data_IF_235368354535
#
_entry.id   IF_235368354535
#
_cell.length_a   1.000
_cell.length_b   1.000
_cell.length_c   1.000
_cell.angle_alpha   90.00
_cell.angle_beta   90.00
_cell.angle_gamma   90.00
#
_symmetry.space_group_name_H-M   'P 1'
#
loop_
_entity.id
_entity.type
_entity.pdbx_description
1 polymer ?
#
# COMPACT_ATOMS: atom_id res chain seq x y z
N UNK A 1 17.28 14.53 -17.55
CA UNK A 1 16.34 15.04 -16.19
C UNK A 1 16.33 13.83 -15.35
N UNK A 2 16.64 14.66 -14.30
CA UNK A 2 16.24 13.87 -13.18
C UNK A 2 15.08 12.80 -12.80
N UNK A 3 14.96 11.80 -12.91
CA UNK A 3 13.96 11.09 -12.30
C UNK A 3 13.33 11.83 -11.24
N UNK A 4 11.67 11.65 -11.14
CA UNK A 4 11.41 11.92 -10.49
C UNK A 4 9.86 12.02 -9.69
N UNK A 5 9.39 11.86 -8.72
CA UNK A 5 7.44 12.04 -8.49
C UNK A 5 7.45 12.91 -7.54
N UNK A 6 6.23 13.49 -8.37
CA UNK A 6 6.01 14.74 -7.13
C UNK A 6 4.39 14.40 -6.77
N UNK A 7 3.90 14.36 -5.51
CA UNK A 7 2.83 13.78 -4.93
C UNK A 7 2.15 14.54 -3.48
N UNK A 8 0.85 15.44 -3.66
CA UNK A 8 0.76 16.58 -2.22
C UNK A 8 0.73 15.52 -1.11
N UNK A 9 1.07 16.85 0.02
CA UNK A 9 1.12 16.32 1.26
C UNK A 9 -0.09 15.33 1.77
N UNK A 10 -1.58 16.05 1.27
CA UNK A 10 -2.64 15.54 1.40
C UNK A 10 -2.78 13.81 1.07
N UNK A 11 -2.56 13.51 0.02
CA UNK A 11 -2.58 12.22 -0.39
C UNK A 11 -1.41 11.30 -0.33
N UNK A 12 -0.58 12.06 -0.01
CA UNK A 12 0.72 10.91 0.39
C UNK A 12 0.77 10.58 1.64
N UNK A 13 -0.29 11.50 2.78
CA UNK A 13 -0.64 11.29 4.18
C UNK A 13 -1.19 10.07 4.41
N UNK A 14 -2.60 10.24 3.26
CA UNK A 14 -3.75 9.15 3.72
C UNK A 14 -2.86 7.48 3.13
N UNK A 15 -2.12 7.89 2.13
CA UNK A 15 -1.43 6.72 1.59
C UNK A 15 -0.46 5.98 2.64
N UNK A 16 0.56 6.80 3.78
CA UNK A 16 1.52 6.64 4.60
C UNK A 16 0.82 5.69 5.84
N UNK A 17 -0.14 6.43 5.44
CA UNK A 17 -1.63 6.09 6.86
C UNK A 17 -2.03 4.66 6.41
N UNK A 18 -2.51 4.48 5.45
CA UNK A 18 -2.65 3.03 5.46
C UNK A 18 -1.75 2.10 4.79
N UNK A 19 -0.54 2.69 4.20
CA UNK A 19 0.79 1.54 4.76
C UNK A 19 1.25 0.97 6.16
N UNK A 20 1.00 2.15 6.93
CA UNK A 20 1.42 2.38 8.31
C UNK A 20 0.31 0.84 8.75
N UNK A 21 -0.88 0.39 8.63
CA UNK A 21 -1.01 -0.56 8.79
C UNK A 21 -0.73 -2.02 8.17
N UNK A 22 -0.15 -1.79 7.25
CA UNK A 22 0.03 -3.27 6.47
C UNK A 22 1.52 -3.58 6.58
N UNK A 23 2.29 -2.52 7.20
CA UNK A 23 3.88 -2.83 7.33
C UNK A 23 3.69 -2.86 8.73
N UNK A 24 4.66 -4.53 9.12
CA UNK A 24 5.28 -4.77 10.31
C UNK A 24 5.44 -3.47 11.56
N UNK A 25 5.59 -3.72 12.67
CA UNK A 25 6.17 -2.96 13.43
C UNK A 25 7.38 -3.13 13.63
N UNK A 26 7.77 -4.57 13.57
CA UNK A 26 9.17 -4.97 13.51
C UNK A 26 9.38 -5.53 12.14
N UNK A 27 10.04 -4.33 11.29
CA UNK A 27 10.64 -5.17 9.95
C UNK A 27 11.57 -5.96 10.36
N UNK A 28 11.78 -7.15 9.37
CA UNK A 28 13.18 -8.44 9.57
C UNK A 28 14.21 -7.48 8.33
N UNK A 29 14.06 -6.04 7.86
CA UNK A 29 14.75 -5.68 7.24
C UNK A 29 14.71 -4.27 6.59
N UNK A 30 15.59 -3.90 6.62
CA UNK A 30 15.08 -2.17 6.53
C UNK A 30 14.89 -2.15 5.06
N UNK A 31 14.13 -2.98 4.13
CA UNK A 31 13.23 -3.12 2.63
C UNK A 31 12.00 -3.02 3.36
N UNK A 32 11.37 -3.80 4.32
CA UNK A 32 9.92 -3.99 4.96
C UNK A 32 9.88 -2.96 5.66
N UNK A 33 10.56 -1.81 5.88
CA UNK A 33 10.23 -0.24 6.71
C UNK A 33 10.36 0.54 5.68
N UNK A 34 10.32 0.40 3.84
CA UNK A 34 10.37 1.41 2.95
C UNK A 34 8.72 1.34 2.19
N UNK A 35 8.60 2.64 1.37
CA UNK A 35 7.77 2.73 0.61
C UNK A 35 8.48 2.40 -0.95
N UNK A 36 7.78 1.36 -1.74
CA UNK A 36 8.49 0.98 -2.96
C UNK A 36 7.47 2.05 -3.82
N UNK A 37 8.62 2.95 -4.98
CA UNK A 37 7.49 3.43 -5.36
C UNK A 37 8.58 3.87 -7.11
N UNK A 38 7.45 3.52 -8.14
CA UNK A 38 7.89 3.33 -9.23
C UNK A 38 6.85 3.83 -10.19
N UNK A 39 7.85 4.93 -10.72
CA UNK A 39 7.21 5.44 -11.74
C UNK A 39 7.40 4.94 -13.44
N UNK A 40 6.56 5.50 -14.24
CA UNK A 40 7.12 5.03 -16.08
C UNK A 40 6.98 6.40 -16.39
N UNK A 41 7.59 7.17 -15.90
CA UNK A 41 7.68 8.97 -16.82
C UNK A 41 6.45 9.28 -17.40
N UNK A 42 4.97 8.94 -17.82
CA UNK A 42 4.04 8.95 -18.38
C UNK A 42 2.95 9.64 -17.27
N UNK A 43 3.24 10.10 -16.38
CA UNK A 43 2.33 10.73 -15.51
C UNK A 43 1.68 10.11 -14.48
N UNK A 44 1.97 8.15 -14.12
CA UNK A 44 1.74 7.56 -13.11
C UNK A 44 2.54 7.04 -12.23
N UNK A 45 2.43 7.19 -10.93
CA UNK A 45 3.21 6.22 -10.52
C UNK A 45 2.67 5.25 -9.17
N UNK A 46 3.42 3.93 -9.13
CA UNK A 46 3.16 2.94 -8.49
C UNK A 46 3.52 3.39 -6.90
N UNK A 47 2.92 3.09 -5.61
CA UNK A 47 2.96 2.83 -4.28
C UNK A 47 3.35 2.13 -3.72
N UNK A 48 3.70 1.23 -2.97
CA UNK A 48 3.81 -0.19 -2.85
C UNK A 48 4.84 -0.05 -1.39
N UNK A 49 3.62 -0.72 -0.36
CA UNK A 49 4.32 -1.28 0.95
C UNK A 49 4.19 -3.09 1.41
N UNK A 50 4.81 -3.86 1.90
CA UNK A 50 4.61 -4.87 2.94
C UNK A 50 5.12 -5.46 4.28
N UNK A 51 4.16 -5.88 4.77
CA UNK A 51 4.86 -6.66 6.08
C UNK A 51 5.30 -8.00 5.86
N UNK A 52 5.71 -8.57 5.00
CA UNK A 52 6.38 -9.79 4.39
C UNK A 52 4.80 -10.87 3.85
N UNK A 53 3.98 -10.81 4.66
CA UNK A 53 2.74 -11.64 4.15
C UNK A 53 2.05 -10.89 3.41
N UNK A 54 1.70 -9.81 3.39
CA UNK A 54 0.38 -8.71 3.59
C UNK A 54 0.97 -7.65 2.51
N UNK A 55 0.37 -7.45 1.42
CA UNK A 55 1.14 -6.47 0.62
C UNK A 55 0.20 -5.14 0.20
N UNK A 56 0.08 -3.92 0.30
CA UNK A 56 -0.77 -3.21 -0.41
C UNK A 56 0.25 -2.39 -1.58
N UNK A 57 -0.21 -1.91 -2.34
CA UNK A 57 -0.10 -1.22 -3.53
C UNK A 57 -1.23 -0.30 -3.80
N UNK A 58 -0.77 1.21 -4.56
CA UNK A 58 -2.04 2.19 -5.04
C UNK A 58 -0.94 2.74 -6.42
N UNK A 59 -2.07 2.98 -7.41
CA UNK A 59 -1.40 3.69 -8.52
C UNK A 59 -2.04 5.12 -8.46
N UNK A 60 -0.98 6.22 -8.51
CA UNK A 60 -1.30 7.49 -8.83
C UNK A 60 -1.52 7.80 -9.78
N UNK A 61 -2.21 8.56 -10.75
CA UNK A 61 -2.88 8.94 -11.97
C UNK A 61 -2.57 10.24 -12.20
N UNK A 62 -2.10 11.09 -13.00
CA UNK A 62 -1.93 12.22 -13.22
C UNK A 62 -0.90 12.97 -12.37
N UNK A 63 0.30 12.54 -12.11
CA UNK A 63 1.01 12.64 -11.09
C UNK A 63 2.04 13.32 -11.83
N UNK A 64 2.66 14.85 -11.45
CA UNK A 64 4.13 14.96 -12.13
C UNK A 64 4.76 13.97 -11.79
N UNK A 65 5.62 13.10 -12.74
CA UNK A 65 6.30 12.40 -13.15
C UNK A 65 7.34 12.61 -14.01
N UNK A 66 8.93 12.45 -13.59
CA UNK A 66 9.95 12.55 -14.80
C UNK A 66 10.94 11.24 -14.95
N UNK A 67 10.71 10.78 -16.15
CA UNK A 67 11.65 9.57 -16.21
C UNK A 67 10.98 8.04 -15.41
N UNK A 68 11.69 7.23 -16.06
CA UNK A 68 11.43 5.99 -15.32
C UNK A 68 12.60 5.46 -14.26
N UNK A 69 12.14 5.36 -13.26
CA UNK A 69 12.63 4.44 -12.15
C UNK A 69 11.65 3.60 -10.68
N UNK A 70 12.59 3.36 -10.40
CA UNK A 70 11.46 2.69 -9.57
C UNK A 70 13.31 2.46 -7.89
N UNK A 71 12.66 3.35 -7.18
CA UNK A 71 13.32 3.29 -5.49
C UNK A 71 12.83 3.21 -4.56
N UNK A 72 13.38 2.93 -3.74
CA UNK A 72 12.86 3.00 -2.28
C UNK A 72 12.88 3.94 -1.26
N UNK A 73 11.80 4.19 -0.26
CA UNK A 73 11.70 5.18 0.58
C UNK A 73 11.53 4.97 2.18
N UNK A 74 12.17 4.87 2.96
CA UNK A 74 11.94 4.38 4.44
C UNK A 74 10.49 5.46 4.58
N UNK A 75 9.54 4.66 5.24
CA UNK A 75 8.36 5.00 5.77
C UNK A 75 8.39 6.10 6.62
N UNK A 76 9.31 6.11 7.79
CA UNK A 76 9.55 7.14 8.91
C UNK A 76 9.97 8.72 8.47
N UNK A 77 10.78 8.26 7.21
CA UNK A 77 11.66 9.56 6.82
C UNK A 77 9.96 10.52 5.84
N UNK A 78 9.62 9.53 5.21
CA UNK A 78 8.56 9.97 4.81
C UNK A 78 7.45 10.77 5.71
N UNK A 79 7.05 10.19 6.86
CA UNK A 79 6.20 10.52 8.16
C UNK A 79 6.56 11.74 8.41
N UNK A 80 8.10 11.81 8.56
CA UNK A 80 8.90 13.27 9.14
C UNK A 80 8.57 14.29 8.14
N UNK A 81 9.05 14.35 7.02
CA UNK A 81 8.68 15.27 6.01
C UNK A 81 7.28 15.39 5.79
N UNK A 82 6.61 15.02 5.91
CA UNK A 82 4.78 14.97 5.56
C UNK A 82 3.97 15.58 6.93
N UNK A 83 4.59 15.29 8.20
CA UNK A 83 3.90 15.91 9.43
C UNK A 83 3.99 17.36 9.83
N UNK A 84 4.99 18.44 9.52
CA UNK A 84 4.83 19.30 9.71
C UNK A 84 4.26 20.37 8.11
N UNK A 85 4.36 19.54 7.17
CA UNK A 85 4.00 20.52 5.77
C UNK A 85 2.24 20.52 5.47
N UNK A 86 1.89 21.49 4.58
CA UNK A 86 0.67 21.98 4.63
C UNK A 86 0.36 20.48 3.54
N UNK A 87 -1.45 20.51 3.83
CA UNK A 87 -1.90 19.68 2.75
C UNK A 87 -1.58 19.73 1.59
N UNK A 88 -1.90 21.24 1.21
CA UNK A 88 -1.61 21.97 -0.32
C UNK A 88 -0.53 21.95 -0.97
N UNK A 89 0.99 22.00 0.30
CA UNK A 89 2.19 21.87 -0.51
C UNK A 89 2.23 20.30 -1.21
N UNK A 90 3.46 20.28 -1.87
CA UNK A 90 4.23 19.03 -2.43
C UNK A 90 5.11 18.12 -1.83
N UNK A 91 5.24 16.86 -2.20
CA UNK A 91 6.45 16.42 -1.86
C UNK A 91 7.21 15.71 -3.33
N UNK A 92 7.83 16.02 -3.22
CA UNK A 92 9.19 15.43 -4.77
C UNK A 92 10.12 14.82 -3.82
N UNK A 93 9.61 13.39 -4.23
CA UNK A 93 11.12 12.38 -4.23
C UNK A 93 11.66 12.31 -5.22
N UNK A 94 13.19 12.15 -5.86
CA UNK A 94 14.27 12.08 -6.51
C UNK A 94 14.92 11.14 -5.94
N UNK A 95 14.94 9.98 -7.32
CA UNK A 95 16.33 8.71 -6.85
C UNK A 95 17.88 9.22 -6.65
N UNK A 96 18.33 9.19 -5.89
CA UNK A 96 19.97 9.88 -5.89
C UNK A 96 20.98 8.22 -5.78
N UNK A 97 22.28 8.96 -6.10
CA UNK A 97 23.30 7.55 -6.09
C UNK A 97 23.32 6.67 -4.77
N UNK A 98 23.04 7.16 -3.56
CA UNK A 98 23.54 7.10 -2.64
C UNK A 98 21.60 6.99 -1.53
N UNK A 99 20.66 7.02 -2.08
CA UNK A 99 19.18 7.05 -1.31
C UNK A 99 18.72 7.70 -2.35
N UNK A 100 17.38 8.59 -1.47
CA UNK A 100 16.89 9.46 -2.19
C UNK A 100 16.49 10.53 -1.12
N UNK A 101 16.39 11.79 -2.42
CA UNK A 101 15.95 12.98 -2.04
C UNK A 101 14.70 13.47 -1.63
N UNK A 102 14.37 13.64 -0.18
CA UNK A 102 12.97 14.37 -0.18
C UNK A 102 12.25 15.58 -0.37
N UNK A 103 12.17 16.63 -1.05
CA UNK A 103 11.97 17.75 -0.78
C UNK A 103 10.24 18.24 -0.72
N UNK A 104 10.29 19.25 -0.03
CA UNK A 104 9.15 19.64 0.48
C UNK A 104 9.41 21.29 0.33
N UNK A 105 8.28 21.96 -0.17
CA UNK A 105 8.90 23.34 -0.18
C UNK A 105 10.51 23.95 -0.21
N UNK A 106 10.87 24.50 0.90
CA UNK A 106 12.11 24.76 0.96
C UNK A 106 13.00 23.47 1.63
N UNK A 107 12.79 22.81 2.19
CA UNK A 107 13.70 21.49 3.18
C UNK A 107 13.52 20.48 1.92
N UNK A 108 14.66 20.35 1.92
CA UNK A 108 15.10 19.18 1.28
C UNK A 108 15.70 17.84 2.52
N UNK A 109 16.07 16.75 2.11
CA UNK A 109 17.17 16.08 2.61
C UNK A 109 17.57 14.83 1.82
N UNK A 110 18.49 14.62 1.27
CA UNK A 110 19.12 13.18 1.23
C UNK A 110 18.81 11.94 2.33
N UNK A 111 17.90 11.24 1.94
CA UNK A 111 17.51 9.97 2.94
C UNK A 111 17.96 9.06 2.26
N UNK A 112 19.11 7.60 3.01
CA UNK A 112 19.94 6.00 2.69
C UNK A 112 18.64 5.46 2.21
N UNK A 113 18.65 4.89 1.36
CA UNK A 113 17.31 4.07 1.23
C UNK A 113 18.40 2.62 0.62
N UNK A 114 17.61 1.14 0.72
CA UNK A 114 18.09 0.29 0.77
C UNK A 114 18.03 -0.07 -1.33
N UNK A 115 18.39 -0.77 -2.03
CA UNK A 115 18.38 -0.82 -3.43
C UNK A 115 17.07 -1.50 -3.43
N UNK A 116 16.22 -1.11 -4.64
CA UNK A 116 15.08 -1.31 -5.39
C UNK A 116 14.95 -2.81 -5.22
N UNK A 117 16.31 -3.51 -5.62
CA UNK A 117 16.03 -5.08 -5.99
C UNK A 117 15.87 -6.00 -4.05
N UNK A 118 16.29 -5.08 -2.93
CA UNK A 118 15.88 -5.46 -1.70
C UNK A 118 14.25 -5.92 -1.27
N UNK A 119 13.05 -5.21 -2.50
CA UNK A 119 11.53 -5.25 -2.26
C UNK A 119 11.15 -6.58 -2.15
N UNK A 120 10.60 -6.85 -1.15
CA UNK A 120 9.93 -8.80 -1.12
C UNK A 120 9.00 -8.06 -2.31
N UNK A 121 8.86 -9.28 -3.50
CA UNK A 121 8.10 -8.98 -4.18
C UNK A 121 6.68 -9.81 -4.13
N UNK A 122 5.58 -9.35 -4.63
CA UNK A 122 4.45 -10.11 -4.51
C UNK A 122 4.12 -11.22 -4.81
N UNK A 123 3.42 -11.80 -4.80
CA UNK A 123 2.99 -13.38 -5.21
C UNK A 123 2.61 -13.13 -6.63
N UNK A 124 2.60 -14.13 -7.78
CA UNK A 124 2.37 -13.69 -9.26
C UNK A 124 1.45 -14.72 -9.14
N UNK A 125 0.21 -13.65 -9.81
CA UNK A 125 -1.31 -14.26 -9.81
C UNK A 125 -0.93 -14.47 -11.32
N UNK A 126 -1.51 -15.72 -11.65
CA UNK A 126 -1.56 -15.87 -12.84
C UNK A 126 -3.01 -16.25 -13.46
N UNK A 127 -3.57 -15.56 -14.62
CA UNK A 127 -4.63 -15.60 -15.57
C UNK A 127 -5.34 -14.44 -15.43
N UNK A 128 -6.79 -14.08 -15.47
CA UNK A 128 -7.32 -13.00 -16.00
C UNK A 128 -8.12 -12.75 -14.08
N UNK A 129 -7.67 -11.33 -13.98
CA UNK A 129 -8.47 -11.31 -12.79
C UNK A 129 -10.06 -10.52 -13.37
N UNK A 130 -11.28 -11.48 -12.50
CA UNK A 130 -12.73 -10.64 -12.45
C UNK A 130 -12.47 -9.82 -12.14
N UNK A 131 -13.46 -9.09 -13.39
CA UNK A 131 -14.25 -7.84 -12.07
C UNK A 131 -15.28 -8.08 -11.13
N UNK A 132 -15.03 -7.56 -9.67
CA UNK A 132 -16.21 -7.99 -8.75
C UNK A 132 -17.37 -6.84 -8.79
N UNK A 133 -18.40 -7.69 -9.34
CA UNK A 133 -19.52 -6.46 -9.35
C UNK A 133 -19.63 -5.64 -7.65
N UNK A 134 -20.28 -4.43 -8.25
CA UNK A 134 -20.08 -3.49 -6.37
C UNK A 134 -20.60 -4.00 -5.05
N UNK A 135 -21.89 -4.68 -5.75
CA UNK A 135 -22.20 -6.00 -4.78
C UNK A 135 -21.19 -6.73 -3.72
N UNK A 136 -20.34 -7.59 -4.40
CA UNK A 136 -19.43 -8.35 -3.65
C UNK A 136 -18.41 -7.37 -3.03
N UNK A 137 -18.00 -6.36 -3.09
CA UNK A 137 -16.95 -5.64 -2.34
C UNK A 137 -18.20 -4.74 -1.19
N UNK A 138 -19.46 -4.75 -1.21
CA UNK A 138 -20.45 -4.23 0.14
C UNK A 138 -20.78 -5.88 1.01
N UNK A 139 -20.66 -6.66 0.42
CA UNK A 139 -20.86 -8.25 1.17
C UNK A 139 -19.79 -8.66 2.19
N UNK A 140 -18.48 -8.07 1.18
CA UNK A 140 -17.01 -8.48 1.88
C UNK A 140 -17.27 -8.03 2.87
N UNK A 141 -17.50 -6.46 2.88
CA UNK A 141 -17.19 -5.23 3.91
C UNK A 141 -18.07 -5.63 5.20
N UNK A 142 -19.68 -6.34 5.03
CA UNK A 142 -20.55 -6.42 5.78
C UNK A 142 -20.25 -7.89 6.00
N UNK A 143 -19.47 -8.70 5.97
CA UNK A 143 -19.11 -10.14 6.27
C UNK A 143 -18.01 -9.81 7.36
N UNK A 144 -16.71 -8.72 7.39
CA UNK A 144 -15.92 -8.32 7.93
C UNK A 144 -16.46 -8.08 9.39
N UNK A 145 -17.68 -7.23 9.22
CA UNK A 145 -17.84 -6.87 10.22
C UNK A 145 -18.49 -7.81 11.33
N UNK A 146 -19.28 -9.06 11.19
CA UNK A 146 -19.70 -10.65 11.48
C UNK A 146 -18.50 -11.23 11.83
N UNK A 147 -16.77 -11.06 11.50
CA UNK A 147 -15.81 -11.96 11.75
C UNK A 147 -15.16 -11.23 13.04
N UNK A 148 -14.35 -12.10 13.62
CA UNK A 148 -14.02 -13.03 14.96
C UNK A 148 -12.86 -11.90 15.17
N UNK A 149 -12.80 -10.87 16.17
CA UNK A 149 -11.88 -10.19 15.85
C UNK A 149 -10.18 -10.93 17.27
N UNK A 150 -10.56 -11.84 17.81
CA UNK A 150 -10.06 -12.82 18.27
C UNK A 150 -8.83 -13.78 17.55
N UNK A 151 -7.72 -13.07 17.79
CA UNK A 151 -6.66 -13.78 17.04
C UNK A 151 -5.96 -14.98 17.40
N UNK A 152 -6.80 -15.90 17.96
CA UNK A 152 -6.68 -17.26 18.57
C UNK A 152 -7.50 -17.99 17.55
N UNK A 153 -8.51 -17.68 17.04
CA UNK A 153 -9.67 -18.22 16.28
C UNK A 153 -9.56 -17.76 14.86
N UNK A 154 -8.35 -18.44 14.34
CA UNK A 154 -7.81 -17.90 12.96
C UNK A 154 -8.93 -18.12 11.52
N UNK A 155 -9.74 -19.47 11.66
CA UNK A 155 -10.62 -19.82 11.10
C UNK A 155 -11.87 -18.96 10.72
N UNK A 156 -12.06 -18.05 11.69
CA UNK A 156 -13.24 -17.25 11.76
C UNK A 156 -12.56 -15.36 12.03
N UNK A 157 -11.50 -15.24 11.65
CA UNK A 157 -11.03 -14.31 11.93
C UNK A 157 -11.01 -13.53 10.45
N UNK A 158 -11.51 -13.68 9.38
CA UNK A 158 -11.70 -13.22 8.38
C UNK A 158 -13.22 -13.46 7.62
N UNK A 159 -13.25 -13.06 6.44
CA UNK A 159 -14.16 -13.40 5.14
C UNK A 159 -13.85 -14.84 5.03
N UNK A 160 -14.54 -15.87 4.84
CA UNK A 160 -14.85 -16.90 3.32
C UNK A 160 -15.85 -17.00 2.25
N UNK A 161 -14.61 -16.83 1.59
CA UNK A 161 -15.29 -17.48 0.19
C UNK A 161 -15.57 -18.79 -0.32
N UNK A 162 -16.77 -18.89 -0.09
CA UNK A 162 -17.25 -20.43 -0.38
C UNK A 162 -17.78 -20.51 -1.81
N UNK A 163 -16.92 -21.21 -2.68
CA UNK A 163 -16.90 -21.11 -4.31
C UNK A 163 -17.51 -22.78 -4.65
N UNK A 164 -17.27 -23.32 -3.67
CA UNK A 164 -18.06 -25.21 -3.45
C UNK A 164 -19.52 -25.53 -3.64
N UNK A 165 -19.72 -24.11 -3.69
CA UNK A 165 -21.68 -24.83 -3.95
C UNK A 165 -21.94 -23.88 -5.28
N UNK A 166 -23.19 -24.42 -6.17
CA UNK A 166 -23.49 -23.06 -6.73
C UNK A 166 -24.18 -21.74 -6.50
N UNK A 167 -23.55 -20.89 -7.18
CA UNK A 167 -24.12 -20.03 -6.38
C UNK A 167 -23.40 -19.24 -5.39
N UNK A 168 -21.78 -18.65 -5.49
CA UNK A 168 -20.52 -18.55 -4.64
C UNK A 168 -21.25 -17.79 -3.41
N UNK A 169 -20.84 -17.69 -1.95
CA UNK A 169 -21.25 -17.60 -1.13
C UNK A 169 -19.85 -16.63 -0.23
N UNK A 170 -20.55 -15.42 0.48
CA UNK A 170 -19.40 -14.79 1.50
C UNK A 170 -19.65 -14.85 2.56
N UNK A 171 -19.09 -15.58 3.03
CA UNK A 171 -19.62 -15.54 4.81
C UNK A 171 -18.07 -14.85 5.65
N UNK A 172 -19.69 -14.53 6.68
CA UNK A 172 -18.34 -14.00 8.07
C UNK A 172 -19.24 -14.38 9.39
N UNK A 173 -18.12 -15.12 10.19
CA UNK A 173 -18.98 -15.23 11.99
C UNK A 173 -18.08 -14.65 12.88
N UNK A 174 -18.17 -14.42 13.74
CA UNK A 174 -17.89 -14.41 14.96
C UNK A 174 -17.81 -15.63 16.05
N UNK A 175 -18.60 -17.08 16.08
CA UNK A 175 -19.00 -18.10 16.43
C UNK A 175 -20.48 -17.68 17.05
N UNK A 176 -20.81 -16.50 17.30
CA UNK A 176 -22.33 -15.82 17.47
C UNK A 176 -22.90 -15.43 16.96
N UNK A 177 -22.97 -14.33 15.82
CA UNK A 177 -23.00 -14.36 14.38
C UNK A 177 -22.74 -14.95 13.44
N UNK A 178 -23.94 -14.74 12.63
CA UNK A 178 -23.61 -15.36 11.10
C UNK A 178 -23.70 -14.03 9.86
N UNK A 179 -23.23 -13.49 8.98
CA UNK A 179 -23.54 -13.19 7.55
C UNK A 179 -23.02 -13.97 6.97
N UNK A 180 -24.02 -13.96 5.96
CA UNK A 180 -23.87 -14.52 4.33
C UNK A 180 -24.74 -13.47 3.43
N UNK A 181 -23.75 -14.12 2.00
CA UNK A 181 -24.47 -13.37 0.62
C UNK A 181 -24.55 -14.24 -0.71
N UNK A 182 -25.11 -14.29 -1.78
CA UNK A 182 -25.17 -15.07 -2.52
C UNK A 182 -24.56 -14.16 -3.80
#
# INVERSE_FOLDING_TARGET
QPTSITVTVRDLRQILTGFGKVMAKSAPDAAHGCVRCITDGSGNADLAATGGDTWASIRLLGVATQGKAEFLVPLDRLKEFTKPAKPSETVTLTPAKDGVEIRTGTRSKLVKSPPATAFPQPPAFTGKAPVLPPGVIRAINEAFRCASTDTTRQVINGVSLDTSRKGHHIVGTDGRHLYTAQ
#
